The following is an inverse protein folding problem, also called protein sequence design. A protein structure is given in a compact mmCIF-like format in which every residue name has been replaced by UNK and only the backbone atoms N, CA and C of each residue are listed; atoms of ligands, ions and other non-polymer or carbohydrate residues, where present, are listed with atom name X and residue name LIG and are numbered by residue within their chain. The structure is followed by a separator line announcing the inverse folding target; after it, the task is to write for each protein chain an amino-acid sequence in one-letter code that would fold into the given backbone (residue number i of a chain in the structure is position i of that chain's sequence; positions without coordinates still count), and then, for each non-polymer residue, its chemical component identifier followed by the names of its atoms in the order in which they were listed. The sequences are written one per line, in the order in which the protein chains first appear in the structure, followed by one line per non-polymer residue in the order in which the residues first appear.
data_IF_123388556388
#
_entry.id   IF_123388556388
#
_cell.length_a   1.000
_cell.length_b   1.000
_cell.length_c   1.000
_cell.angle_alpha   90.00
_cell.angle_beta   90.00
_cell.angle_gamma   90.00
#
_symmetry.space_group_name_H-M   'P 1'
#
loop_
_entity.id
_entity.type
_entity.pdbx_description
1 polymer ?
#
# COMPACT_ATOMS: atom_id res chain seq x y z
N UNK A 1 -16.73 -14.05 -3.60
CA UNK A 1 -16.37 -12.77 -3.73
C UNK A 1 -15.02 -12.63 -2.52
N UNK A 2 -13.99 -12.13 -3.17
CA UNK A 2 -12.42 -12.13 -2.37
C UNK A 2 -12.93 -10.78 -1.46
N UNK A 3 -12.07 -10.92 -0.53
CA UNK A 3 -11.98 -10.02 0.58
C UNK A 3 -11.06 -9.27 0.37
N UNK A 4 -11.06 -7.87 0.87
CA UNK A 4 -10.06 -7.08 -0.31
C UNK A 4 -8.91 -6.66 0.90
N UNK A 5 -7.88 -7.09 0.97
CA UNK A 5 -6.95 -6.25 2.03
C UNK A 5 -5.97 -5.16 1.65
N UNK A 6 -6.08 -4.29 2.59
CA UNK A 6 -5.10 -3.07 2.09
C UNK A 6 -3.94 -3.67 2.62
N UNK A 7 -2.39 -3.96 1.96
CA UNK A 7 -1.09 -4.01 3.02
C UNK A 7 0.00 -3.20 2.98
N UNK A 8 -0.30 -2.50 4.22
CA UNK A 8 0.52 -0.65 3.85
C UNK A 8 1.71 -1.06 4.49
N UNK A 9 2.64 -0.35 4.20
CA UNK A 9 4.31 -0.57 4.34
C UNK A 9 4.94 0.68 3.93
N UNK A 10 6.08 0.47 4.31
CA UNK A 10 7.08 2.02 3.80
C UNK A 10 7.00 2.48 4.74
N UNK A 11 7.21 3.67 4.99
CA UNK A 11 7.14 4.92 6.02
C UNK A 11 8.55 5.43 5.64
N UNK A 12 8.88 6.53 7.15
CA UNK A 12 9.49 7.47 7.10
C UNK A 12 10.64 6.82 8.06
N UNK A 13 10.28 5.50 8.42
CA UNK A 13 11.04 4.67 9.73
C UNK A 13 12.34 4.48 8.87
N UNK A 14 13.23 4.42 9.87
CA UNK A 14 14.72 4.17 9.42
C UNK A 14 15.06 2.33 8.85
N UNK A 15 13.73 1.58 9.45
CA UNK A 15 13.57 0.52 8.90
C UNK A 15 12.52 0.41 7.94
N UNK A 16 12.81 1.63 7.02
CA UNK A 16 11.94 1.82 5.98
C UNK A 16 11.81 0.32 5.22
N UNK A 17 13.42 0.09 3.81
CA UNK A 17 13.79 -1.04 3.52
C UNK A 17 13.21 -2.60 4.02
N UNK A 18 13.11 -2.44 5.24
CA UNK A 18 12.83 -3.87 6.09
C UNK A 18 11.29 -3.89 6.04
N UNK A 19 10.38 -3.31 5.90
CA UNK A 19 9.18 -3.24 6.03
C UNK A 19 8.63 -3.11 4.63
N UNK A 20 9.16 -2.86 3.58
CA UNK A 20 8.74 -3.18 2.15
C UNK A 20 9.28 -4.77 1.58
N UNK A 21 10.62 -5.40 2.62
CA UNK A 21 10.95 -6.61 2.38
C UNK A 21 10.02 -7.55 3.30
N UNK A 22 9.53 -7.61 4.02
CA UNK A 22 8.07 -7.83 4.91
C UNK A 22 6.95 -7.91 4.54
N UNK A 23 6.62 -6.38 3.80
CA UNK A 23 5.36 -6.93 2.79
C UNK A 23 5.55 -7.53 1.51
N UNK A 24 6.54 -7.60 0.97
CA UNK A 24 6.81 -8.55 -0.21
C UNK A 24 6.61 -10.34 0.52
N UNK A 25 7.26 -10.20 1.18
CA UNK A 25 7.11 -11.91 2.19
C UNK A 25 5.49 -12.27 2.89
N UNK A 26 4.82 -11.40 3.47
CA UNK A 26 3.34 -11.49 3.79
C UNK A 26 2.43 -11.46 2.50
N UNK A 27 2.66 -10.36 1.48
CA UNK A 27 1.37 -10.83 0.42
C UNK A 27 1.95 -11.91 -0.32
N UNK A 28 3.26 -12.26 -0.15
CA UNK A 28 3.15 -13.65 -1.32
C UNK A 28 2.37 -14.90 -0.08
N UNK A 29 2.48 -14.55 0.54
CA UNK A 29 2.06 -15.74 1.92
C UNK A 29 0.29 -15.86 1.80
N UNK A 30 -0.03 -14.48 1.70
CA UNK A 30 -1.61 -14.72 1.59
C UNK A 30 -2.63 -15.11 0.36
N UNK A 31 -3.59 -15.88 0.80
CA UNK A 31 -4.03 -16.70 -0.62
C UNK A 31 -4.88 -15.80 -1.24
N UNK A 32 -3.85 -15.80 -2.68
CA UNK A 32 -4.82 -15.10 -3.37
C UNK A 32 -6.10 -15.80 -4.25
N UNK A 33 -6.67 -16.56 -3.74
CA UNK A 33 -8.45 -17.20 -3.94
C UNK A 33 -9.43 -16.29 -2.98
N UNK A 34 -8.71 -16.34 -1.66
CA UNK A 34 -9.58 -15.67 -0.70
C UNK A 34 -9.54 -14.46 -0.72
N UNK A 35 -8.17 -14.13 -1.00
CA UNK A 35 -8.16 -12.30 -0.30
C UNK A 35 -7.71 -11.39 -2.11
N UNK A 36 -8.16 -10.79 -1.97
CA UNK A 36 -7.46 -9.38 -3.35
C UNK A 36 -6.37 -8.60 -2.68
N UNK A 37 -5.18 -8.87 -2.51
CA UNK A 37 -4.32 -8.07 -2.10
C UNK A 37 -3.72 -6.39 -2.77
N UNK A 38 -4.25 -5.44 -1.70
CA UNK A 38 -3.95 -4.13 -2.55
C UNK A 38 -3.03 -3.67 -1.72
N UNK A 39 -1.93 -3.58 -2.64
CA UNK A 39 -0.40 -2.87 -1.84
C UNK A 39 -0.75 -1.43 -1.53
N UNK A 40 -0.34 -0.76 -0.28
CA UNK A 40 -0.18 0.62 -0.13
C UNK A 40 0.86 1.14 0.34
N UNK A 41 2.18 1.54 -0.56
CA UNK A 41 3.18 2.27 -0.12
C UNK A 41 3.15 3.31 0.20
N UNK A 42 3.97 3.85 1.42
CA UNK A 42 4.32 4.76 1.66
C UNK A 42 6.07 5.27 1.58
N UNK A 43 5.95 6.26 0.92
CA UNK A 43 7.43 6.54 0.64
C UNK A 43 7.65 7.29 1.99
N UNK A 44 9.32 7.34 1.80
CA UNK A 44 10.34 7.95 3.57
C UNK A 44 9.55 9.81 3.56
N UNK A 45 9.05 10.38 2.65
CA UNK A 45 8.13 11.96 2.49
C UNK A 45 6.77 11.94 2.92
N UNK A 46 6.23 10.51 3.22
CA UNK A 46 5.10 10.32 3.66
C UNK A 46 3.82 10.51 2.58
N UNK A 47 4.11 10.55 1.32
CA UNK A 47 3.45 10.22 0.04
C UNK A 47 3.01 8.89 0.04
N UNK A 48 1.74 8.41 -0.21
CA UNK A 48 0.49 7.33 -0.50
C UNK A 48 0.43 6.55 -1.56
N UNK A 49 0.69 5.56 -1.92
CA UNK A 49 0.91 4.91 -3.16
C UNK A 49 0.34 3.45 -3.37
N UNK A 50 -0.62 3.57 -4.46
CA UNK A 50 -1.57 1.40 -4.96
C UNK A 50 -1.02 1.55 -6.39
N UNK A 51 -1.07 0.23 -6.61
CA UNK A 51 -0.89 -0.23 -7.99
C UNK A 51 -0.28 -1.65 -7.97
N UNK A 52 -0.71 -2.49 -8.72
CA UNK A 52 -0.06 -4.13 -8.53
C UNK A 52 1.49 -3.98 -9.19
N UNK A 53 1.96 -3.25 -9.92
CA UNK A 53 3.31 -3.28 -9.82
C UNK A 53 4.12 -2.57 -8.19
N UNK A 54 3.25 -2.28 -7.42
CA UNK A 54 4.08 -2.27 -5.82
C UNK A 54 4.56 -3.67 -5.46
N UNK A 55 3.90 -4.89 -6.13
CA UNK A 55 3.84 -6.14 -5.34
C UNK A 55 5.61 -6.68 -6.23
N UNK A 56 6.00 -5.91 -7.10
CA UNK A 56 7.28 -6.44 -7.46
C UNK A 56 8.46 -5.75 -6.70
N UNK A 57 9.22 -6.64 -6.18
CA UNK A 57 10.33 -5.96 -5.65
C UNK A 57 11.31 -4.99 -6.00
N UNK A 58 11.63 -5.17 -7.29
CA UNK A 58 11.98 -4.37 -8.14
C UNK A 58 12.04 -3.26 -8.45
N UNK A 59 10.60 -2.71 -8.23
CA UNK A 59 10.49 -1.37 -8.49
C UNK A 59 10.77 -0.36 -7.48
N UNK A 60 11.26 -1.06 -6.46
CA UNK A 60 11.77 -0.18 -5.27
C UNK A 60 13.19 -0.08 -5.38
N UNK A 61 13.92 -0.17 -6.04
CA UNK A 61 15.36 0.20 -6.51
C UNK A 61 14.93 1.41 -7.32
N UNK A 62 13.88 1.90 -7.65
CA UNK A 62 14.01 3.09 -9.40
C UNK A 62 12.15 3.58 -8.53
N UNK A 63 12.06 4.31 -7.26
CA UNK A 63 11.35 5.38 -6.64
C UNK A 63 10.84 5.88 -7.66
N UNK A 64 11.28 6.55 -9.03
CA UNK A 64 11.00 7.34 -10.10
C UNK A 64 9.75 6.55 -10.80
N UNK A 65 9.71 5.36 -11.00
CA UNK A 65 8.83 4.37 -11.82
C UNK A 65 7.98 4.28 -10.56
N UNK A 66 7.85 4.42 -9.45
CA UNK A 66 6.29 4.06 -8.40
C UNK A 66 5.84 5.80 -8.90
N UNK A 67 6.59 6.83 -8.56
CA UNK A 67 5.91 7.77 -8.83
C UNK A 67 5.11 8.35 -10.03
N UNK A 68 5.59 7.77 -10.93
CA UNK A 68 5.38 7.68 -12.51
C UNK A 68 4.27 6.99 -12.36
N UNK A 69 4.16 5.40 -12.15
CA UNK A 69 3.13 4.70 -12.67
C UNK A 69 2.36 4.04 -11.46
N UNK A 70 2.68 4.14 -10.00
CA UNK A 70 1.54 4.37 -9.53
C UNK A 70 0.52 5.12 -9.09
N UNK A 71 -0.31 5.36 -8.58
CA UNK A 71 -1.36 6.29 -8.35
C UNK A 71 -1.20 7.08 -6.36
N UNK A 72 -0.94 7.99 -6.87
CA UNK A 72 -0.62 8.43 -5.36
C UNK A 72 -2.29 9.18 -4.78
N UNK A 73 -2.42 8.35 -3.72
CA UNK A 73 -3.48 8.34 -3.01
C UNK A 73 -3.35 8.74 -1.86
N UNK A 74 -5.03 8.60 -0.68
CA UNK A 74 -5.00 8.87 0.43
C UNK A 74 -6.12 7.94 1.04
N UNK A 75 -5.47 7.71 1.82
CA UNK A 75 -6.51 6.64 2.51
C UNK A 75 -7.64 7.06 3.88
N UNK A 76 -8.59 7.19 3.67
CA UNK A 76 -9.60 7.81 5.11
C UNK A 76 -10.78 6.54 5.31
N UNK A 77 -12.04 6.53 6.46
CA UNK A 77 -12.49 5.84 6.69
C UNK A 77 -14.14 6.50 6.34
N UNK A 78 -15.04 5.86 5.40
CA UNK A 78 -16.14 6.82 5.29
C UNK A 78 -17.13 6.05 5.22
N UNK A 79 -18.38 6.05 5.95
CA UNK A 79 -19.58 5.02 5.84
C UNK A 79 -19.07 3.56 6.09
N UNK A 80 -18.57 3.55 6.99
CA UNK A 80 -17.92 2.09 7.67
C UNK A 80 -17.10 1.49 7.09
N UNK A 81 -16.39 1.89 5.87
CA UNK A 81 -15.16 1.19 4.86
C UNK A 81 -14.41 1.92 5.30
N UNK A 82 -12.79 1.65 4.43
CA UNK A 82 -11.80 1.97 4.30
C UNK A 82 -11.67 2.43 2.45
N UNK A 83 -11.51 3.51 2.10
CA UNK A 83 -11.62 3.81 0.91
C UNK A 83 -10.23 4.60 0.71
N UNK A 84 -10.03 3.91 -0.22
CA UNK A 84 -8.32 4.55 -0.99
C UNK A 84 -8.85 4.82 -2.19
N UNK A 85 -8.78 6.93 -2.35
CA UNK A 85 -9.01 7.88 -3.41
C UNK A 85 -8.04 8.71 -3.84
N UNK A 86 -7.91 9.25 -4.69
CA UNK A 86 -6.77 9.53 -5.63
C UNK A 86 -6.80 11.34 -4.75
N UNK A 87 -5.36 11.18 -4.36
CA UNK A 87 -4.90 12.55 -3.90
C UNK A 87 -5.42 13.95 -4.52
N UNK A 88 -4.84 13.87 -5.88
CA UNK A 88 -4.82 14.93 -6.92
C UNK A 88 -6.47 15.18 -8.05
N UNK A 89 -6.87 16.27 -8.34
CA UNK A 89 -7.98 16.13 -8.91
C UNK A 89 -7.94 15.55 -10.78
N UNK A 90 -9.63 14.70 -11.00
CA UNK A 90 -9.79 14.31 -9.88
C UNK A 90 -10.02 13.59 -8.71
N UNK A 91 -10.96 13.41 -7.72
CA UNK A 91 -10.43 13.04 -6.60
C UNK A 91 -11.48 11.42 -6.64
N UNK A 92 -11.29 10.74 -7.55
CA UNK A 92 -12.54 9.60 -7.54
C UNK A 92 -11.78 8.78 -6.81
N UNK A 93 -12.45 7.28 -6.66
CA UNK A 93 -12.31 6.45 -5.15
C UNK A 93 -11.66 5.55 -6.42
N UNK A 94 -10.47 4.85 -5.98
CA UNK A 94 -9.97 3.80 -6.54
C UNK A 94 -9.77 2.40 -6.01
N UNK A 95 -9.89 2.26 -4.75
CA UNK A 95 -10.19 0.97 -4.18
C UNK A 95 -10.95 1.26 -2.87
N UNK A 96 -12.00 0.28 -2.29
CA UNK A 96 -12.64 -0.35 -1.05
C UNK A 96 -12.36 -0.82 -0.76
N UNK A 97 -11.39 -0.97 0.70
CA UNK A 97 -10.56 -2.00 1.60
C UNK A 97 -11.49 -2.46 2.78
N UNK A 98 -11.54 -3.69 2.95
CA UNK A 98 -12.13 -4.50 3.76
C UNK A 98 -11.51 -4.40 4.65
N UNK A 99 -10.24 -5.20 5.09
CA UNK A 99 -9.23 -5.21 6.43
C UNK A 99 -7.78 -4.12 5.37
N UNK A 100 -7.46 -3.20 6.71
CA UNK A 100 -5.72 -2.86 6.14
C UNK A 100 -5.03 -3.37 7.05
N UNK A 101 -4.16 -3.66 6.81
CA UNK A 101 -3.26 -4.93 7.70
C UNK A 101 -1.97 -3.96 7.34
N UNK A 102 -1.51 -3.36 8.76
CA UNK A 102 -0.23 -2.31 8.33
C UNK A 102 1.35 -3.08 8.80
N UNK A 103 2.47 -3.17 7.92
CA UNK A 103 3.67 -3.80 8.20
C UNK A 103 4.37 -2.69 8.58
N UNK A 104 4.62 -2.31 9.60
CA UNK A 104 5.70 -1.39 9.98
C UNK A 104 6.42 -1.61 11.27
N UNK A 105 7.58 -1.38 10.90
CA UNK A 105 9.17 -1.61 11.76
C UNK A 105 9.19 -0.42 12.56
N UNK A 106 10.05 -0.25 13.36
CA UNK A 106 10.42 1.26 14.06
C UNK A 106 10.02 0.92 15.86
N UNK A 107 10.63 1.37 16.43
CA UNK A 107 10.35 1.91 17.64
C UNK A 107 9.32 2.29 18.44
N UNK A 108 9.21 3.86 17.18
CA UNK A 108 8.05 4.66 17.55
C UNK A 108 6.48 4.33 17.13
N UNK A 109 6.50 2.80 16.81
CA UNK A 109 5.31 2.44 16.67
C UNK A 109 4.09 2.49 17.35
#
# INVERSE_FOLDING_TARGET
MKIKVGVIFGGESVEHEVSVISAMQAMNKLDQEKYEIIPIYITKDREWYTGDMLKDIDVYQDLSLIKKYAKNVVLYYKNGSYVLQKKKFPKTVVKEIDIAFPIVHGTNV
#
